data_IF_851619797346
#
_entry.id   IF_851619797346
#
_cell.length_a   1.000
_cell.length_b   1.000
_cell.length_c   1.000
_cell.angle_alpha   90.00
_cell.angle_beta   90.00
_cell.angle_gamma   90.00
#
_symmetry.space_group_name_H-M   'P 1'
#
loop_
_entity.id
_entity.type
_entity.pdbx_description
1 polymer ?
#
# COMPACT_ATOMS: atom_id res chain seq x y z
N UNK A 1 -4.19 -13.16 25.07
CA UNK A 1 -4.47 -14.11 23.95
C UNK A 1 -3.92 -13.39 22.52
N UNK A 2 -2.80 -13.27 22.23
CA UNK A 2 -2.43 -12.43 21.05
C UNK A 2 -1.80 -13.40 19.70
N UNK A 3 -2.98 -14.41 19.60
CA UNK A 3 -2.56 -14.97 18.45
C UNK A 3 -3.05 -14.69 16.56
N UNK A 4 -4.14 -13.55 16.44
CA UNK A 4 -4.97 -13.09 15.40
C UNK A 4 -3.99 -12.09 14.86
N UNK A 5 -2.98 -11.65 15.43
CA UNK A 5 -2.21 -10.21 14.54
C UNK A 5 -0.54 -10.86 13.56
N UNK A 6 -0.82 -12.41 13.64
CA UNK A 6 0.68 -12.74 13.00
C UNK A 6 0.08 -13.35 11.48
N UNK A 7 -0.93 -13.72 11.39
CA UNK A 7 -1.59 -13.95 10.26
C UNK A 7 -1.68 -13.31 8.77
N UNK A 8 -2.21 -12.05 8.97
CA UNK A 8 -2.17 -10.93 8.15
C UNK A 8 -0.37 -10.17 7.65
N UNK A 9 0.44 -10.25 8.90
CA UNK A 9 1.85 -9.78 8.59
C UNK A 9 2.58 -10.92 7.29
N UNK A 10 2.39 -12.12 7.57
CA UNK A 10 2.44 -13.00 6.66
C UNK A 10 2.33 -13.55 5.49
N UNK A 11 0.72 -12.57 5.44
CA UNK A 11 0.09 -13.02 4.15
C UNK A 11 0.66 -11.38 3.14
N UNK A 12 0.92 -10.56 3.86
CA UNK A 12 1.50 -9.17 3.18
C UNK A 12 2.77 -9.29 3.19
N UNK A 13 3.90 -9.85 3.68
CA UNK A 13 5.14 -10.26 3.65
C UNK A 13 5.19 -11.73 1.96
N UNK A 14 4.46 -12.19 1.77
CA UNK A 14 4.42 -13.20 0.45
C UNK A 14 4.44 -12.31 -0.22
N UNK A 15 3.43 -11.53 -0.58
CA UNK A 15 2.86 -11.27 -1.71
C UNK A 15 3.70 -9.83 -2.27
N UNK A 16 3.91 -9.04 -1.40
CA UNK A 16 4.96 -8.26 -1.97
C UNK A 16 6.22 -8.78 -1.87
N UNK A 17 6.53 -9.46 -1.03
CA UNK A 17 8.10 -10.41 -1.68
C UNK A 17 7.96 -11.04 -2.99
N UNK A 18 6.86 -11.08 -3.79
CA UNK A 18 6.50 -11.70 -5.05
C UNK A 18 6.77 -10.25 -6.02
N UNK A 19 6.29 -9.48 -5.96
CA UNK A 19 6.17 -8.26 -7.00
C UNK A 19 7.92 -7.74 -6.25
N UNK A 20 8.73 -8.83 -6.37
CA UNK A 20 10.55 -8.21 -6.34
C UNK A 20 10.48 -6.64 -6.41
N UNK A 21 10.59 -5.63 -5.52
CA UNK A 21 10.90 -4.72 -5.46
C UNK A 21 12.63 -5.02 -5.61
N UNK A 22 12.94 -5.04 -7.02
CA UNK A 22 14.12 -5.30 -7.50
C UNK A 22 14.66 -3.48 -7.80
N UNK A 23 14.62 -2.80 -6.38
CA UNK A 23 15.74 -1.28 -6.78
C UNK A 23 16.51 -1.98 -7.39
N UNK A 24 16.84 -1.55 -8.62
CA UNK A 24 18.51 -1.62 -8.89
C UNK A 24 19.38 -0.68 -8.42
N UNK A 25 19.93 -0.88 -7.34
CA UNK A 25 20.55 0.07 -6.52
C UNK A 25 22.05 0.61 -7.53
N UNK A 26 22.42 0.00 -7.99
CA UNK A 26 23.52 -0.03 -8.48
C UNK A 26 23.09 0.80 -9.98
N UNK A 27 21.95 0.74 -10.48
CA UNK A 27 21.44 1.41 -11.92
C UNK A 27 20.94 2.98 -11.20
N UNK A 28 20.43 2.85 -10.34
CA UNK A 28 20.14 4.02 -9.29
C UNK A 28 21.17 5.24 -8.92
N UNK A 29 22.13 4.52 -8.46
CA UNK A 29 23.55 5.00 -7.70
C UNK A 29 24.19 5.88 -9.25
N UNK A 30 24.19 4.82 -10.63
CA UNK A 30 24.36 5.48 -11.70
C UNK A 30 23.93 6.67 -12.76
N UNK A 31 22.45 6.54 -12.27
CA UNK A 31 21.49 7.91 -12.90
C UNK A 31 22.25 8.94 -11.67
N UNK A 32 22.08 8.97 -10.70
CA UNK A 32 22.26 10.33 -9.70
C UNK A 32 24.22 10.62 -9.87
N UNK A 33 24.93 9.53 -10.34
CA UNK A 33 26.41 9.94 -10.03
C UNK A 33 25.55 10.75 -11.36
N UNK A 34 25.33 10.81 -12.43
CA UNK A 34 25.48 11.33 -13.91
C UNK A 34 24.85 12.36 -13.59
N UNK A 35 23.38 12.62 -13.10
CA UNK A 35 22.89 13.68 -12.74
C UNK A 35 23.83 14.47 -11.83
N UNK A 36 24.60 14.22 -11.28
CA UNK A 36 25.67 15.53 -10.31
C UNK A 36 26.42 16.16 -11.04
N UNK A 37 26.91 15.24 -12.41
CA UNK A 37 27.93 15.19 -13.30
C UNK A 37 28.93 14.89 -12.83
N UNK A 38 29.06 13.88 -12.02
CA UNK A 38 30.48 12.85 -11.23
C UNK A 38 31.31 11.87 -12.10
N UNK A 39 32.38 11.80 -12.13
CA UNK A 39 33.13 10.58 -13.10
C UNK A 39 32.87 9.45 -12.00
N UNK A 40 32.78 8.26 -12.11
CA UNK A 40 33.31 6.88 -11.53
C UNK A 40 34.46 7.16 -10.57
N UNK A 41 35.32 7.63 -11.00
CA UNK A 41 36.38 7.95 -10.22
C UNK A 41 36.47 9.21 -8.67
N UNK A 42 36.11 10.11 -9.83
CA UNK A 42 34.94 11.65 -8.04
C UNK A 42 34.25 10.67 -7.40
N UNK A 43 33.43 9.95 -7.82
CA UNK A 43 32.17 9.46 -6.48
C UNK A 43 33.91 8.53 -5.99
N UNK A 44 34.16 7.66 -6.42
CA UNK A 44 35.36 6.96 -6.06
C UNK A 44 36.01 7.62 -4.65
N UNK A 45 36.83 8.79 -5.04
CA UNK A 45 37.31 9.58 -3.98
C UNK A 45 36.43 9.69 -3.42
N UNK A 46 35.70 10.79 -3.19
CA UNK A 46 34.44 11.14 -1.72
C UNK A 46 34.06 10.36 -0.88
N UNK A 47 34.12 8.81 -1.70
CA UNK A 47 33.58 7.85 -0.94
C UNK A 47 34.47 6.81 -0.02
N UNK A 48 35.53 7.36 -0.40
CA UNK A 48 37.02 6.37 -0.18
C UNK A 48 36.90 4.96 -0.56
N UNK A 49 36.57 5.11 -1.61
CA UNK A 49 35.77 3.52 -2.34
C UNK A 49 37.72 3.87 -3.72
N UNK A 50 37.13 2.51 -4.28
CA UNK A 50 37.60 2.55 -5.38
C UNK A 50 36.74 2.26 -6.41
N UNK A 51 37.54 3.07 -7.87
CA UNK A 51 36.74 3.09 -8.67
C UNK A 51 36.46 1.76 -9.36
N UNK A 52 37.30 0.82 -9.50
CA UNK A 52 37.07 -0.89 -9.54
C UNK A 52 35.28 -1.16 -8.90
N UNK A 53 35.11 -0.69 -7.61
CA UNK A 53 34.49 -1.37 -6.45
C UNK A 53 32.90 -0.06 -7.19
N UNK A 54 33.14 1.15 -7.13
CA UNK A 54 32.19 1.66 -7.98
C UNK A 54 31.82 1.10 -9.07
N UNK A 55 32.45 0.62 -10.21
CA UNK A 55 32.11 -0.04 -11.49
C UNK A 55 31.04 -1.11 -11.41
N UNK A 56 31.91 -1.60 -10.63
CA UNK A 56 31.13 -3.52 -9.65
C UNK A 56 29.45 -2.99 -9.43
N UNK A 57 29.41 -1.88 -8.47
CA UNK A 57 28.03 -1.75 -7.73
C UNK A 57 27.16 -1.22 -9.03
N UNK A 58 27.63 -0.12 -9.84
CA UNK A 58 26.72 0.62 -11.16
C UNK A 58 26.49 -1.04 -12.37
N UNK A 59 27.15 -1.89 -11.64
CA UNK A 59 26.86 -3.25 -13.22
C UNK A 59 25.87 -4.12 -12.23
N UNK A 60 25.82 -3.60 -10.40
CA UNK A 60 25.13 -5.06 -9.73
C UNK A 60 25.79 -6.14 -9.58
N UNK A 61 27.26 -6.23 -10.01
CA UNK A 61 28.08 -7.08 -9.92
C UNK A 61 29.00 -7.31 -8.51
N UNK A 62 28.36 -6.98 -7.73
CA UNK A 62 28.37 -6.45 -6.03
C UNK A 62 27.48 -5.78 -5.64
N UNK A 63 27.38 -6.08 -4.52
CA UNK A 63 26.38 -5.32 -3.48
C UNK A 63 27.22 -4.80 -2.17
N UNK A 64 26.83 -3.30 -2.21
CA UNK A 64 27.58 -2.15 -0.86
C UNK A 64 27.10 -3.30 0.26
N UNK A 65 27.56 -2.74 1.27
CA UNK A 65 27.32 -3.32 2.79
C UNK A 65 26.04 -1.71 3.42
N UNK A 66 25.29 -1.90 4.31
CA UNK A 66 24.64 -0.90 4.63
C UNK A 66 25.16 0.22 4.93
N UNK A 67 26.43 0.23 5.58
CA UNK A 67 27.04 1.38 5.63
C UNK A 67 27.81 2.29 4.29
N UNK A 68 28.60 1.23 3.70
CA UNK A 68 29.28 1.66 2.57
C UNK A 68 27.52 2.11 1.35
N UNK A 69 26.80 1.88 1.33
CA UNK A 69 25.39 2.49 0.96
C UNK A 69 25.50 4.09 1.14
N UNK A 70 25.26 3.95 2.65
CA UNK A 70 24.99 5.29 3.42
C UNK A 70 25.86 6.07 3.27
N UNK A 71 27.03 5.49 3.13
CA UNK A 71 28.66 6.80 3.12
C UNK A 71 28.35 7.20 1.45
N UNK A 72 28.05 6.32 0.48
CA UNK A 72 28.09 6.52 -0.86
C UNK A 72 27.06 7.71 -0.91
N UNK A 73 25.50 7.64 -0.76
CA UNK A 73 24.25 8.46 -0.36
C UNK A 73 24.58 9.64 -0.01
N UNK A 74 25.31 9.79 1.31
CA UNK A 74 25.98 11.26 1.43
C UNK A 74 27.04 11.90 0.94
N UNK A 75 27.76 10.91 0.00
CA UNK A 75 28.76 11.46 -0.73
C UNK A 75 28.03 12.36 -2.09
N UNK A 76 26.99 11.95 -2.22
CA UNK A 76 25.90 12.16 -3.39
C UNK A 76 25.68 13.87 -3.10
N UNK A 77 25.54 13.91 -1.80
CA UNK A 77 24.81 15.13 -1.29
C UNK A 77 23.19 14.60 -0.73
N UNK A 78 22.78 13.63 -0.94
CA UNK A 78 21.38 13.29 -0.76
C UNK A 78 20.82 12.48 0.96
N UNK A 79 19.73 12.84 1.15
CA UNK A 79 19.26 11.55 2.18
C UNK A 79 19.14 10.13 2.05
N UNK A 80 19.20 9.28 3.00
CA UNK A 80 18.64 7.68 2.39
C UNK A 80 17.11 7.90 2.41
N UNK A 81 16.67 8.72 2.62
CA UNK A 81 14.91 9.15 2.06
C UNK A 81 14.60 9.45 1.22
N UNK A 82 15.31 9.89 0.37
CA UNK A 82 15.54 10.70 -1.33
C UNK A 82 16.15 9.99 -2.14
N UNK A 83 17.36 8.92 -1.77
CA UNK A 83 17.62 8.01 -2.39
C UNK A 83 16.98 6.44 -2.87
N UNK A 84 15.96 6.32 -1.96
CA UNK A 84 15.44 5.39 -1.83
C UNK A 84 13.80 5.61 -2.28
N UNK A 85 13.38 7.02 -2.46
CA UNK A 85 12.52 7.65 -3.16
C UNK A 85 12.35 7.40 -4.29
N UNK A 86 12.35 6.34 -5.25
CA UNK A 86 11.74 6.37 -6.70
C UNK A 86 11.33 7.34 -7.55
N UNK A 87 12.24 8.30 -8.06
CA UNK A 87 11.48 9.04 -9.12
C UNK A 87 10.53 8.84 -10.66
N UNK A 88 10.29 7.54 -10.06
CA UNK A 88 9.22 6.61 -10.86
C UNK A 88 7.90 7.69 -10.67
N UNK A 89 7.84 7.87 -12.48
CA UNK A 89 6.30 9.27 -12.16
C UNK A 89 5.49 8.66 -11.63
N UNK A 90 4.43 9.41 -10.44
CA UNK A 90 3.44 9.06 -9.83
C UNK A 90 2.84 8.00 -10.82
N UNK A 91 2.16 6.51 -10.03
CA UNK A 91 1.17 5.86 -10.35
C UNK A 91 -0.06 6.81 -10.29
N UNK A 92 -0.60 7.52 -11.31
CA UNK A 92 -1.89 7.71 -11.27
C UNK A 92 -3.09 7.22 -11.57
N UNK A 93 -3.02 6.15 -12.79
CA UNK A 93 -4.00 5.09 -13.35
C UNK A 93 -3.84 3.52 -12.84
N UNK A 94 -4.45 3.48 -11.98
CA UNK A 94 -4.62 1.51 -11.16
C UNK A 94 -5.27 0.84 -11.98
N UNK A 95 -4.77 -0.56 -12.23
CA UNK A 95 -5.82 -1.15 -13.55
C UNK A 95 -6.25 -2.71 -12.62
N UNK A 96 -6.94 -3.13 -12.97
CA UNK A 96 -7.39 -4.16 -11.82
C UNK A 96 -6.26 -5.37 -11.80
N UNK A 97 -5.15 -5.47 -12.43
CA UNK A 97 -3.76 -6.38 -12.04
C UNK A 97 -2.76 -5.55 -11.03
N UNK A 98 -3.24 -4.31 -10.65
CA UNK A 98 -2.42 -4.19 -9.85
C UNK A 98 -3.04 -3.70 -8.22
N UNK A 99 -4.52 -4.52 -8.45
CA UNK A 99 -5.32 -4.46 -7.12
C UNK A 99 -4.62 -5.39 -6.24
N UNK A 100 -4.85 -5.59 -5.05
CA UNK A 100 -4.40 -6.17 -4.37
C UNK A 100 -5.59 -6.97 -3.53
N UNK A 101 -5.91 -7.88 -2.89
CA UNK A 101 -6.99 -8.78 -2.89
C UNK A 101 -7.14 -9.65 -2.04
N UNK A 102 -8.40 -9.87 -0.76
CA UNK A 102 -8.13 -10.52 0.37
C UNK A 102 -9.65 -10.98 -0.18
N UNK A 103 -9.58 -12.53 0.25
CA UNK A 103 -10.73 -13.17 0.17
C UNK A 103 -11.12 -13.83 1.41
N UNK A 104 -12.25 -14.09 2.23
CA UNK A 104 -12.52 -13.98 3.67
C UNK A 104 -13.77 -14.70 4.02
N UNK A 105 -13.14 -16.17 3.52
CA UNK A 105 -14.62 -17.37 3.41
C UNK A 105 -15.34 -17.36 4.55
N UNK A 106 -14.91 -17.55 5.73
CA UNK A 106 -15.78 -17.22 6.88
C UNK A 106 -16.74 -15.82 7.28
N UNK A 107 -16.77 -14.39 6.71
CA UNK A 107 -17.35 -13.44 6.29
C UNK A 107 -18.21 -13.41 4.98
N UNK A 108 -17.77 -14.22 4.19
CA UNK A 108 -18.13 -14.60 2.72
C UNK A 108 -18.45 -12.97 2.11
N UNK A 109 -17.07 -12.49 2.31
CA UNK A 109 -16.69 -11.47 1.44
C UNK A 109 -15.18 -11.18 0.42
N UNK A 110 -15.34 -10.12 -0.26
CA UNK A 110 -13.93 -10.19 -0.95
C UNK A 110 -13.53 -9.12 -0.79
N UNK A 111 -12.43 -8.04 -0.09
CA UNK A 111 -12.00 -6.82 -0.35
C UNK A 111 -11.06 -6.69 -0.82
N UNK A 112 -10.90 -5.77 -1.86
CA UNK A 112 -10.07 -5.32 -2.41
C UNK A 112 -9.47 -3.83 -2.95
N UNK A 113 -8.05 -3.82 -2.06
CA UNK A 113 -7.15 -2.25 -2.40
C UNK A 113 -6.69 -2.21 -3.55
N UNK A 114 -7.78 -0.94 -4.17
CA UNK A 114 -8.02 -0.72 -5.59
C UNK A 114 -6.78 0.72 -6.07
N UNK A 115 -6.30 1.60 -4.76
CA UNK A 115 -4.70 2.05 -4.66
C UNK A 115 -4.24 1.27 -3.70
N UNK A 116 -3.33 0.17 -4.64
CA UNK A 116 -2.43 -0.29 -3.88
C UNK A 116 -1.14 0.79 -2.61
N UNK A 117 -0.72 0.57 -1.56
CA UNK A 117 0.04 1.67 -0.60
C UNK A 117 -0.95 2.52 -0.15
N UNK A 118 -1.91 2.63 -0.49
CA UNK A 118 -2.82 3.72 0.20
C UNK A 118 -2.29 4.21 1.65
N UNK A 119 -1.89 3.19 2.34
CA UNK A 119 -1.90 3.72 3.70
C UNK A 119 -0.29 4.53 4.23
N UNK A 120 0.26 4.75 3.21
CA UNK A 120 1.13 6.01 2.60
C UNK A 120 0.31 7.51 2.43
N UNK A 121 -0.54 7.26 2.12
CA UNK A 121 -1.65 8.58 1.28
C UNK A 121 -2.54 9.19 2.34
N UNK A 122 -3.53 10.04 1.81
CA UNK A 122 -4.41 10.33 3.11
C UNK A 122 -5.85 9.95 2.70
N UNK A 123 -6.16 9.00 1.99
CA UNK A 123 -7.05 8.03 2.59
C UNK A 123 -7.03 6.78 1.40
N UNK A 124 -7.81 5.81 2.34
CA UNK A 124 -7.65 4.52 1.39
C UNK A 124 -8.75 4.21 0.89
N UNK A 125 -8.95 3.76 -0.25
CA UNK A 125 -10.46 2.89 -1.45
C UNK A 125 -10.35 1.94 -0.93
N UNK A 126 -11.14 1.07 -0.86
CA UNK A 126 -11.38 -0.20 -1.46
C UNK A 126 -12.88 -0.38 -1.77
N UNK A 127 -12.49 -1.73 -2.89
CA UNK A 127 -13.67 -2.43 -2.90
C UNK A 127 -14.03 -3.36 -2.43
N UNK A 128 -15.12 -3.48 -2.01
CA UNK A 128 -15.99 -4.25 -0.99
C UNK A 128 -16.92 -5.25 -1.86
N UNK A 129 -16.85 -6.40 -2.09
CA UNK A 129 -17.70 -7.31 -2.74
C UNK A 129 -18.27 -8.44 -1.71
N UNK A 130 -19.63 -8.22 -0.93
CA UNK A 130 -20.72 -9.15 0.13
C UNK A 130 -21.32 -10.12 -0.88
N UNK A 131 -21.28 -11.14 -0.67
CA UNK A 131 -21.46 -12.51 -1.10
C UNK A 131 -22.99 -12.30 -0.14
N UNK A 132 -23.91 -13.24 -0.90
CA UNK A 132 -25.34 -13.23 0.19
C UNK A 132 -25.25 -13.78 1.89
N UNK A 133 -25.52 -13.36 2.74
CA UNK A 133 -25.31 -13.46 3.93
C UNK A 133 -23.95 -12.98 4.53
N UNK A 134 -22.84 -12.33 3.86
CA UNK A 134 -21.49 -12.20 3.81
C UNK A 134 -21.43 -10.34 4.81
N UNK A 135 -20.70 -9.98 5.37
CA UNK A 135 -20.19 -9.43 5.71
C UNK A 135 -18.53 -8.49 6.27
N UNK A 136 -18.68 -7.59 6.10
CA UNK A 136 -17.24 -6.89 6.77
C UNK A 136 -16.64 -7.04 7.94
N UNK A 137 -15.58 -6.88 8.39
CA UNK A 137 -15.08 -6.66 9.66
C UNK A 137 -15.58 -5.94 10.13
N UNK A 138 -15.63 -6.33 11.64
CA UNK A 138 -16.62 -5.18 12.56
C UNK A 138 -15.37 -4.39 13.13
N UNK A 139 -15.28 -3.06 12.84
CA UNK A 139 -14.90 -2.20 13.00
C UNK A 139 -14.95 -1.20 14.38
N UNK A 140 -13.95 -1.25 15.49
CA UNK A 140 -13.94 -0.35 16.93
C UNK A 140 -13.51 1.20 16.05
N UNK A 141 -14.39 2.13 17.38
CA UNK A 141 -14.57 3.46 16.88
C UNK A 141 -12.88 4.11 16.46
N UNK A 142 -12.79 4.72 15.59
CA UNK A 142 -11.59 5.49 15.09
C UNK A 142 -11.74 6.72 14.89
N UNK A 143 -10.17 7.34 15.02
CA UNK A 143 -10.33 8.59 14.57
C UNK A 143 -10.35 8.99 13.00
N UNK A 144 -11.12 8.51 12.44
CA UNK A 144 -11.23 8.56 10.88
C UNK A 144 -12.45 9.05 10.06
N UNK A 145 -12.90 9.59 9.13
CA UNK A 145 -13.80 9.77 8.37
C UNK A 145 -14.24 8.62 7.21
N UNK A 146 -15.15 8.25 7.33
CA UNK A 146 -15.58 7.54 6.22
C UNK A 146 -16.54 7.70 5.18
N UNK A 147 -16.34 6.81 3.86
CA UNK A 147 -17.52 7.10 2.40
C UNK A 147 -17.38 6.00 2.17
N UNK A 148 -18.56 5.36 1.64
CA UNK A 148 -19.22 4.40 0.77
C UNK A 148 -20.45 4.70 -0.09
N UNK A 149 -19.94 4.07 -1.04
CA UNK A 149 -20.96 4.60 -2.46
C UNK A 149 -21.35 2.90 -3.07
N UNK A 150 -22.49 2.92 -2.96
CA UNK A 150 -22.81 1.34 -3.43
C UNK A 150 -23.18 0.92 -4.75
N UNK A 151 -22.28 0.61 -5.56
CA UNK A 151 -22.03 0.12 -7.15
C UNK A 151 -23.47 -0.94 -7.20
N UNK A 152 -23.53 -1.90 -6.55
CA UNK A 152 -24.38 -3.32 -6.97
C UNK A 152 -25.19 -3.60 -5.66
N UNK A 153 -26.43 -3.64 -5.85
CA UNK A 153 -27.24 -4.62 -4.65
C UNK A 153 -27.46 -3.51 -3.88
N UNK A 154 -28.12 -4.12 -2.17
CA UNK A 154 -28.13 -3.21 -1.33
C UNK A 154 -27.31 -3.96 0.26
N UNK A 155 -26.89 -3.03 0.93
CA UNK A 155 -25.93 -3.13 2.31
C UNK A 155 -27.03 -2.84 3.23
N UNK A 156 -26.96 -3.34 4.50
CA UNK A 156 -26.72 -2.89 5.74
C UNK A 156 -25.44 -1.98 6.28
N UNK A 157 -25.80 -1.07 6.18
CA UNK A 157 -24.69 -0.35 7.18
C UNK A 157 -24.99 -0.30 8.78
N UNK A 158 -24.57 -0.78 9.14
CA UNK A 158 -24.63 -1.08 11.10
C UNK A 158 -23.48 -0.20 11.86
N UNK A 159 -23.99 0.79 12.47
CA UNK A 159 -23.30 2.22 12.59
C UNK A 159 -23.51 2.74 14.10
N UNK A 160 -23.42 2.40 15.40
CA UNK A 160 -23.87 2.83 16.34
C UNK A 160 -24.97 1.82 16.92
N UNK A 161 -25.10 0.88 17.01
CA UNK A 161 -26.09 -0.33 16.87
C UNK A 161 -27.59 0.46 16.43
N UNK A 162 -27.35 1.09 15.23
CA UNK A 162 -28.08 1.48 14.08
C UNK A 162 -28.15 1.00 12.99
N UNK A 163 -29.20 0.52 12.44
CA UNK A 163 -29.10 -0.05 11.14
C UNK A 163 -29.62 0.73 9.99
N UNK A 164 -28.95 1.50 9.22
CA UNK A 164 -29.19 1.83 7.75
C UNK A 164 -29.35 0.73 6.41
N UNK A 165 -30.37 1.08 5.89
CA UNK A 165 -30.25 0.46 4.11
C UNK A 165 -29.85 1.43 3.43
N UNK A 166 -29.03 0.64 2.56
CA UNK A 166 -27.84 1.45 1.31
C UNK A 166 -28.38 0.66 0.15
N UNK A 167 -28.89 1.15 -0.67
CA UNK A 167 -28.47 0.66 -2.03
C UNK A 167 -27.99 1.20 -3.58
N UNK A 168 -28.00 0.34 -4.32
CA UNK A 168 -27.19 0.62 -5.27
C UNK A 168 -27.58 2.29 -6.00
N UNK A 169 -26.67 3.04 -6.52
CA UNK A 169 -26.62 4.53 -6.42
C UNK A 169 -26.72 5.51 -5.23
N UNK A 170 -27.05 4.87 -4.13
CA UNK A 170 -27.03 6.04 -3.05
C UNK A 170 -25.48 5.81 -2.25
N UNK A 171 -25.17 6.23 -0.84
CA UNK A 171 -23.80 6.48 -0.36
C UNK A 171 -24.25 7.02 1.13
N UNK A 172 -22.95 6.83 2.15
CA UNK A 172 -23.09 7.15 3.04
C UNK A 172 -21.82 7.91 3.62
N UNK A 173 -21.91 8.42 4.22
CA UNK A 173 -20.54 9.37 5.17
C UNK A 173 -21.09 9.51 6.79
N UNK A 174 -19.78 8.99 7.53
CA UNK A 174 -19.51 9.36 8.81
C UNK A 174 -18.56 9.40 9.33
N UNK A 175 -18.22 9.90 10.56
CA UNK A 175 -17.02 10.01 11.42
C UNK A 175 -17.00 8.34 12.05
N UNK A 176 -15.84 7.96 12.22
CA UNK A 176 -15.77 6.51 12.78
C UNK A 176 -15.47 6.43 14.34
N UNK A 177 -16.43 7.40 14.73
CA UNK A 177 -16.74 7.44 16.44
C UNK A 177 -16.92 5.86 16.82
N UNK A 178 -17.51 5.27 16.60
CA UNK A 178 -18.64 4.59 16.64
C UNK A 178 -18.13 2.70 16.06
N UNK A 179 -18.49 1.71 16.68
CA UNK A 179 -18.59 0.50 16.62
C UNK A 179 -19.44 0.23 15.21
N UNK A 180 -18.83 -0.32 14.04
CA UNK A 180 -19.44 -0.06 12.43
C UNK A 180 -18.81 -1.29 11.97
N UNK A 181 -20.16 -1.84 10.57
CA UNK A 181 -19.57 -2.71 9.60
C UNK A 181 -21.26 -2.92 8.78
N UNK A 182 -20.52 -3.47 7.61
CA UNK A 182 -21.59 -3.82 6.69
C UNK A 182 -21.86 -5.13 6.71
N UNK A 183 -23.09 -5.46 6.43
CA UNK A 183 -23.57 -7.04 6.15
C UNK A 183 -24.33 -6.89 5.01
N UNK A 184 -24.54 -7.76 4.13
CA UNK A 184 -25.64 -8.48 2.89
C UNK A 184 -26.55 -9.25 3.50
N UNK A 185 -27.96 -8.48 3.76
CA UNK A 185 -29.07 -9.41 3.92
C UNK A 185 -29.69 -10.17 3.13
N UNK A 186 -29.19 -9.88 1.56
CA UNK A 186 -30.31 -10.22 0.19
C UNK A 186 -29.16 -11.75 -0.37
N UNK A 187 -30.32 -11.93 -1.20
CA UNK A 187 -29.88 -13.40 -2.19
C UNK A 187 -28.80 -12.74 -2.97
N UNK A 188 -28.52 -11.61 -3.49
CA UNK A 188 -27.82 -11.06 -4.56
C UNK A 188 -26.24 -10.80 -3.82
N UNK A 189 -25.22 -10.43 -4.81
CA UNK A 189 -24.03 -10.01 -4.58
C UNK A 189 -24.38 -8.49 -4.71
N UNK A 190 -23.64 -7.59 -2.76
CA UNK A 190 -23.34 -6.77 -2.89
C UNK A 190 -22.47 -5.53 -3.32
N UNK A 191 -21.78 -4.75 -3.97
CA UNK A 191 -20.72 -4.09 -4.15
C UNK A 191 -20.31 -2.34 -3.63
N UNK A 192 -19.66 -2.23 -3.28
CA UNK A 192 -19.02 -0.98 -3.03
C UNK A 192 -17.92 -0.43 -2.81
N UNK A 193 -17.74 1.15 -3.46
CA UNK A 193 -16.50 1.22 -2.97
C UNK A 193 -16.56 2.30 -1.29
N UNK A 194 -15.67 1.69 -0.55
CA UNK A 194 -15.80 2.45 0.81
C UNK A 194 -13.79 2.84 0.81
N UNK A 195 -14.00 4.25 1.24
CA UNK A 195 -12.73 4.72 1.62
C UNK A 195 -13.06 5.22 3.24
N UNK A 196 -11.77 5.36 3.56
CA UNK A 196 -10.92 5.82 5.27
C UNK A 196 -10.33 6.88 4.75
N UNK A 197 -10.09 7.61 5.56
CA UNK A 197 -9.41 9.07 5.71
C UNK A 197 -9.19 9.40 7.04
N UNK A 198 -7.84 8.94 8.24
CA UNK A 198 -6.76 8.30 7.43
C UNK A 198 -7.03 7.09 7.02
N UNK A 199 -6.09 6.10 6.30
CA UNK A 199 -5.98 4.43 6.14
C UNK A 199 -6.44 4.19 7.32
N UNK A 200 -7.78 2.83 7.66
CA UNK A 200 -7.74 2.43 8.53
C UNK A 200 -8.31 0.84 8.03
N UNK A 201 -8.14 0.55 6.67
CA UNK A 201 -8.75 -1.02 6.67
C UNK A 201 -7.74 -1.77 6.30
#
# INVERSE_FOLDING_TARGET
DCLLSRGLGDVYKRQVLEKEVNMDIGHRMKELRIQYGLTQQELADRAELTKGFISQLERNQNSPSVGTLLDIIQCLGMTPAEFFTDSEPEQIVYKANDYFEKIDEEKNSKVEWIIPNAQTRSMEPVRLTLHPGGSSEIYLPQECEEFGYVIKGTVKLCYGGKVHTVKAGESFYFKAGKKHFIENKSSKDAMLIWVSNPPSF
#
